data_IF_682008145654
#
_entry.id   IF_682008145654
#
_cell.length_a   1.000
_cell.length_b   1.000
_cell.length_c   1.000
_cell.angle_alpha   90.00
_cell.angle_beta   90.00
_cell.angle_gamma   90.00
#
_symmetry.space_group_name_H-M   'P 1'
#
loop_
_entity.id
_entity.type
_entity.pdbx_description
1 polymer ?
#
# COMPACT_ATOMS: atom_id res chain seq x y z
N UNK A 1 16.26 -49.18 70.57
CA UNK A 1 15.91 -48.33 69.53
C UNK A 1 14.40 -48.31 68.63
N UNK A 2 14.58 -47.25 69.54
CA UNK A 2 13.01 -46.16 68.96
C UNK A 2 12.57 -46.23 67.47
N UNK A 3 11.74 -46.48 67.22
CA UNK A 3 11.21 -46.57 66.01
C UNK A 3 10.03 -45.65 66.14
N UNK A 4 10.24 -44.36 65.47
CA UNK A 4 9.86 -43.19 65.12
C UNK A 4 8.38 -43.60 64.53
N UNK A 5 7.27 -43.74 64.99
CA UNK A 5 6.04 -44.10 64.56
C UNK A 5 5.32 -42.45 63.83
N UNK A 6 4.88 -42.03 62.66
CA UNK A 6 4.49 -40.90 62.02
C UNK A 6 3.16 -41.66 61.95
N UNK A 7 1.78 -41.47 62.80
CA UNK A 7 0.74 -41.45 62.22
C UNK A 7 0.06 -40.53 61.36
N UNK A 8 -0.12 -40.72 60.30
CA UNK A 8 0.11 -39.23 59.63
C UNK A 8 -2.20 -39.68 59.60
N UNK A 9 -2.77 -39.15 60.40
CA UNK A 9 -4.21 -39.22 60.54
C UNK A 9 -4.30 -37.96 59.40
N UNK A 10 -5.01 -38.91 58.26
CA UNK A 10 -5.65 -38.51 56.40
C UNK A 10 -7.03 -38.01 57.75
N UNK A 11 -7.33 -36.43 57.58
CA UNK A 11 -8.67 -35.89 58.03
C UNK A 11 -9.49 -36.79 56.82
N UNK A 12 -10.32 -37.91 57.36
CA UNK A 12 -11.55 -38.64 56.51
C UNK A 12 -12.24 -37.59 56.19
N UNK A 13 -12.39 -37.01 54.73
CA UNK A 13 -13.40 -36.28 53.62
C UNK A 13 -12.07 -34.80 53.64
N UNK A 14 -11.25 -34.39 54.27
CA UNK A 14 -10.93 -33.07 54.13
C UNK A 14 -10.04 -33.09 52.69
N UNK A 15 -8.60 -33.96 52.81
CA UNK A 15 -8.10 -33.96 51.24
C UNK A 15 -8.65 -34.52 50.45
N UNK A 16 -10.12 -35.58 50.16
CA UNK A 16 -10.75 -35.21 48.84
C UNK A 16 -11.20 -34.11 48.33
N UNK A 17 -12.06 -33.85 49.28
CA UNK A 17 -13.06 -32.44 49.43
C UNK A 17 -11.57 -31.32 48.78
N UNK A 18 -10.79 -31.30 49.49
CA UNK A 18 -9.81 -30.24 49.32
C UNK A 18 -9.04 -30.21 47.42
N UNK A 19 -9.05 -31.30 47.47
CA UNK A 19 -8.53 -31.43 45.41
C UNK A 19 -9.74 -31.76 44.84
N UNK A 20 -10.99 -31.79 44.96
CA UNK A 20 -12.09 -31.50 44.28
C UNK A 20 -12.30 -29.89 44.31
N UNK A 21 -12.67 -29.58 45.26
CA UNK A 21 -12.17 -27.65 45.09
C UNK A 21 -11.36 -27.23 43.87
N UNK A 22 -10.16 -27.86 44.72
CA UNK A 22 -8.88 -27.16 43.43
C UNK A 22 -9.20 -27.69 42.01
N UNK A 23 -9.72 -28.40 41.45
CA UNK A 23 -9.59 -29.03 40.43
C UNK A 23 -10.99 -28.18 39.96
N UNK A 24 -11.99 -28.23 40.20
CA UNK A 24 -12.76 -27.26 39.92
C UNK A 24 -12.68 -25.36 39.96
N UNK A 25 -11.92 -25.39 40.65
CA UNK A 25 -11.70 -24.06 40.69
C UNK A 25 -9.99 -23.54 39.67
N UNK A 26 -10.11 -24.94 39.36
CA UNK A 26 -8.40 -24.96 38.16
C UNK A 26 -9.44 -24.69 36.78
N UNK A 27 -10.55 -25.23 36.72
CA UNK A 27 -11.24 -25.80 35.95
C UNK A 27 -12.07 -24.59 35.62
N UNK A 28 -12.55 -23.95 36.67
CA UNK A 28 -13.05 -22.82 36.50
C UNK A 28 -12.31 -21.60 36.22
N UNK A 29 -10.96 -21.14 36.08
CA UNK A 29 -10.23 -20.27 36.00
C UNK A 29 -9.71 -20.78 34.69
N UNK A 30 -9.60 -21.82 33.98
CA UNK A 30 -9.12 -22.16 32.76
C UNK A 30 -10.32 -21.60 31.71
N UNK A 31 -11.42 -21.73 32.48
CA UNK A 31 -12.38 -21.32 31.52
C UNK A 31 -12.72 -19.85 31.24
N UNK A 32 -12.39 -19.12 32.25
CA UNK A 32 -12.11 -17.63 32.35
C UNK A 32 -11.33 -17.65 31.13
N UNK A 33 -9.89 -18.20 31.47
CA UNK A 33 -8.90 -17.80 30.55
C UNK A 33 -9.16 -17.98 28.95
N UNK A 34 -9.55 -19.42 28.84
CA UNK A 34 -10.49 -19.53 27.25
C UNK A 34 -11.80 -18.42 26.66
N UNK A 35 -12.22 -18.01 27.06
CA UNK A 35 -13.29 -17.11 27.46
C UNK A 35 -12.55 -15.45 27.03
N UNK A 36 -11.49 -15.45 27.77
CA UNK A 36 -10.55 -13.52 27.67
C UNK A 36 -10.10 -14.09 26.48
N UNK A 37 -9.26 -15.02 26.22
CA UNK A 37 -8.62 -15.46 24.93
C UNK A 37 -9.74 -15.08 23.56
N UNK A 38 -10.67 -15.83 23.60
CA UNK A 38 -11.98 -15.91 23.43
C UNK A 38 -12.41 -14.53 22.35
N UNK A 39 -12.27 -13.69 23.38
CA UNK A 39 -12.70 -12.08 23.24
C UNK A 39 -11.75 -11.60 22.73
N UNK A 40 -10.22 -11.43 23.11
CA UNK A 40 -9.18 -10.90 22.41
C UNK A 40 -9.22 -11.28 20.68
N UNK A 41 -9.27 -12.53 20.07
CA UNK A 41 -9.15 -13.27 19.00
C UNK A 41 -10.51 -12.65 18.28
N UNK A 42 -11.96 -12.35 19.39
CA UNK A 42 -12.93 -11.98 18.74
C UNK A 42 -12.91 -10.13 18.08
N UNK A 43 -12.33 -10.08 18.98
CA UNK A 43 -11.71 -8.42 18.87
C UNK A 43 -11.36 -7.97 17.99
N UNK A 44 -9.90 -8.52 17.55
CA UNK A 44 -9.01 -8.77 16.61
C UNK A 44 -9.94 -8.71 14.97
N UNK A 45 -10.51 -9.77 14.96
CA UNK A 45 -11.18 -10.42 13.78
C UNK A 45 -12.47 -9.01 13.49
N UNK A 46 -12.94 -8.43 14.24
CA UNK A 46 -13.68 -6.90 14.58
C UNK A 46 -13.06 -6.16 13.62
N UNK A 47 -11.55 -6.04 14.37
CA UNK A 47 -10.68 -4.83 14.49
C UNK A 47 -10.19 -5.30 12.83
N UNK A 48 -9.59 -6.18 12.03
CA UNK A 48 -9.06 -6.43 10.77
C UNK A 48 -10.34 -6.13 9.88
N UNK A 49 -11.43 -6.52 10.05
CA UNK A 49 -12.58 -6.86 9.13
C UNK A 49 -13.33 -5.11 8.65
N UNK A 50 -12.99 -4.53 9.66
CA UNK A 50 -13.50 -3.09 9.81
C UNK A 50 -14.98 -2.87 9.73
N UNK A 51 -15.70 -4.12 10.54
CA UNK A 51 -17.19 -3.87 10.53
C UNK A 51 -17.82 -2.92 11.11
N UNK A 52 -18.70 -2.55 10.45
CA UNK A 52 -19.90 -1.42 11.05
C UNK A 52 -19.91 -1.97 12.64
N UNK A 53 -20.45 -0.78 13.29
CA UNK A 53 -20.41 -1.14 14.47
C UNK A 53 -19.20 -1.30 15.58
N UNK A 54 -17.74 -1.40 14.95
CA UNK A 54 -16.73 -2.17 15.18
C UNK A 54 -16.33 -1.69 16.92
N UNK A 55 -16.71 -0.26 17.37
CA UNK A 55 -16.64 -0.14 18.63
C UNK A 55 -17.52 -0.74 19.66
N UNK A 56 -19.01 -0.76 19.21
CA UNK A 56 -20.29 -1.61 20.35
C UNK A 56 -19.93 -2.70 20.29
N UNK A 57 -19.80 -3.26 19.63
CA UNK A 57 -19.13 -5.00 18.90
C UNK A 57 -18.23 -5.44 20.10
N UNK A 58 -17.11 -4.23 19.62
CA UNK A 58 -15.58 -4.88 20.74
C UNK A 58 -16.06 -4.98 22.18
N UNK A 59 -17.15 -3.98 22.48
CA UNK A 59 -17.17 -2.98 24.01
C UNK A 59 -18.36 -3.83 25.01
N UNK A 60 -18.60 -4.69 23.96
CA UNK A 60 -20.01 -5.48 24.40
C UNK A 60 -20.21 -7.20 24.44
N UNK A 61 -19.09 -7.68 24.69
CA UNK A 61 -18.50 -9.49 24.88
C UNK A 61 -19.06 -9.05 26.22
N UNK A 62 -19.90 -10.75 26.96
CA UNK A 62 -20.11 -10.89 28.00
C UNK A 62 -19.97 -12.17 28.59
N UNK A 63 -18.99 -12.34 29.24
CA UNK A 63 -19.45 -14.37 30.02
C UNK A 63 -20.33 -14.41 30.71
N UNK A 64 -21.23 -15.38 30.06
CA UNK A 64 -22.33 -15.72 30.62
C UNK A 64 -21.86 -17.25 31.38
N UNK A 65 -21.95 -17.16 32.54
CA UNK A 65 -22.41 -18.94 33.33
C UNK A 65 -23.51 -19.54 33.63
N UNK A 66 -23.33 -20.49 32.73
CA UNK A 66 -24.89 -21.30 32.94
C UNK A 66 -24.71 -22.25 33.86
N UNK A 67 -25.54 -22.69 35.10
CA UNK A 67 -25.57 -23.52 35.98
C UNK A 67 -26.72 -24.90 35.36
N UNK A 68 -26.28 -25.99 34.62
CA UNK A 68 -26.71 -26.80 34.20
C UNK A 68 -27.21 -28.11 35.62
N UNK A 69 -28.15 -28.88 34.90
CA UNK A 69 -28.25 -29.98 36.15
C UNK A 69 -26.52 -31.16 35.71
N UNK A 70 -26.10 -31.00 34.38
CA UNK A 70 -25.07 -31.70 34.10
C UNK A 70 -23.57 -31.03 34.17
N UNK A 71 -23.83 -29.66 34.32
CA UNK A 71 -22.13 -29.24 34.58
C UNK A 71 -22.55 -27.98 34.78
N UNK A 72 -21.07 -26.62 34.40
CA UNK A 72 -21.49 -25.22 34.11
C UNK A 72 -20.72 -24.94 32.76
N UNK A 73 -21.91 -24.43 31.94
CA UNK A 73 -21.07 -23.77 30.85
C UNK A 73 -20.50 -22.54 31.22
N UNK A 74 -19.60 -22.37 29.73
CA UNK A 74 -19.40 -20.60 29.89
C UNK A 74 -19.78 -20.60 28.91
N UNK A 75 -19.97 -19.09 28.25
CA UNK A 75 -20.42 -18.43 27.34
C UNK A 75 -19.90 -16.97 27.04
N UNK A 76 -19.45 -17.03 25.73
CA UNK A 76 -19.18 -15.69 26.02
C UNK A 76 -19.64 -15.49 24.54
N UNK A 77 -20.36 -14.22 24.83
CA UNK A 77 -21.84 -13.23 23.62
C UNK A 77 -21.15 -12.16 23.25
N UNK A 78 -21.80 -11.93 22.54
CA UNK A 78 -21.69 -10.51 21.83
C UNK A 78 -23.18 -10.21 22.31
N UNK A 79 -23.36 -9.10 23.76
CA UNK A 79 -24.55 -8.75 23.35
C UNK A 79 -25.30 -7.56 23.09
N UNK A 80 -24.17 -6.69 21.94
CA UNK A 80 -24.73 -5.63 21.08
C UNK A 80 -25.96 -5.88 20.12
N UNK A 81 -27.13 -4.73 20.57
CA UNK A 81 -28.13 -4.90 19.53
C UNK A 81 -27.59 -5.13 17.88
N UNK A 82 -26.60 -4.70 17.65
CA UNK A 82 -26.02 -5.38 16.45
C UNK A 82 -25.23 -6.06 15.93
N UNK A 83 -25.06 -7.33 16.82
CA UNK A 83 -24.33 -8.45 16.53
C UNK A 83 -24.99 -9.18 15.40
N UNK A 84 -26.25 -9.33 15.56
CA UNK A 84 -26.94 -10.13 14.93
C UNK A 84 -27.32 -10.02 13.62
N UNK A 85 -27.21 -8.28 13.43
CA UNK A 85 -27.09 -8.23 11.60
C UNK A 85 -25.36 -8.53 11.04
N UNK A 86 -24.95 -7.94 11.93
CA UNK A 86 -23.39 -8.33 11.44
C UNK A 86 -23.38 -10.28 10.93
N UNK A 87 -23.49 -10.83 11.96
CA UNK A 87 -23.58 -12.64 12.17
C UNK A 87 -24.20 -13.10 11.08
N UNK A 88 -25.82 -12.65 10.72
CA UNK A 88 -26.71 -13.44 10.09
C UNK A 88 -27.49 -12.60 8.96
N UNK A 89 -26.73 -11.31 8.81
CA UNK A 89 -27.29 -10.52 7.90
C UNK A 89 -28.94 -9.97 8.18
N UNK A 90 -28.73 -8.72 8.09
CA UNK A 90 -29.88 -7.30 8.26
C UNK A 90 -31.40 -7.80 8.03
N UNK A 91 -32.38 -8.26 8.54
CA UNK A 91 -33.56 -8.40 7.79
C UNK A 91 -34.36 -7.29 8.94
N UNK A 92 -34.33 -6.05 7.84
CA UNK A 92 -34.98 -4.64 8.34
C UNK A 92 -36.61 -4.44 7.84
N UNK A 93 -37.12 -4.08 9.35
CA UNK A 93 -38.42 -3.95 9.00
C UNK A 93 -38.78 -2.71 8.29
N UNK A 94 -39.94 -1.83 8.02
CA UNK A 94 -40.22 -0.40 7.15
C UNK A 94 -39.59 -0.19 7.67
N UNK A 95 -38.92 0.46 9.00
CA UNK A 95 -38.02 1.39 9.26
C UNK A 95 -36.53 1.58 9.36
N UNK A 96 -36.09 0.47 8.50
CA UNK A 96 -34.76 0.30 7.57
C UNK A 96 -33.89 0.22 9.07
N UNK A 97 -33.00 0.12 8.97
CA UNK A 97 -31.36 0.02 9.76
C UNK A 97 -31.72 1.03 10.97
N UNK A 98 -31.28 1.00 12.37
CA UNK A 98 -31.23 2.27 12.95
C UNK A 98 -29.75 3.26 12.91
N UNK A 99 -30.48 4.19 11.58
CA UNK A 99 -29.75 5.17 11.04
C UNK A 99 -28.11 6.23 12.55
N UNK A 100 -28.91 5.99 13.17
CA UNK A 100 -27.96 6.83 14.25
C UNK A 100 -27.30 6.10 15.00
N UNK A 101 -26.80 4.85 14.83
CA UNK A 101 -26.06 4.01 14.98
C UNK A 101 -24.95 3.95 13.75
N UNK A 102 -25.34 3.94 12.67
CA UNK A 102 -24.58 4.14 11.62
C UNK A 102 -23.57 5.57 11.36
N UNK A 103 -24.45 5.91 12.03
CA UNK A 103 -23.30 7.86 12.04
C UNK A 103 -22.43 7.53 12.46
N UNK A 104 -21.49 7.56 13.68
CA UNK A 104 -20.39 6.84 13.82
C UNK A 104 -19.34 6.76 13.01
N UNK A 105 -19.69 5.32 12.49
CA UNK A 105 -19.27 4.86 11.10
C UNK A 105 -19.06 5.46 9.66
N UNK A 106 -20.07 5.95 9.62
CA UNK A 106 -20.16 6.87 8.52
C UNK A 106 -19.52 8.15 8.69
N UNK A 107 -18.99 8.87 9.91
CA UNK A 107 -18.38 9.46 9.67
C UNK A 107 -16.92 9.08 9.82
N UNK A 108 -16.81 8.59 10.51
CA UNK A 108 -15.43 7.79 10.53
C UNK A 108 -14.99 7.30 9.37
N UNK A 109 -15.44 6.96 8.25
CA UNK A 109 -15.10 6.92 6.85
C UNK A 109 -15.73 8.05 6.01
N UNK A 110 -16.32 8.95 6.17
CA UNK A 110 -16.16 9.77 5.50
C UNK A 110 -15.36 11.25 6.08
N UNK A 111 -14.92 10.81 6.85
CA UNK A 111 -13.74 12.36 7.68
C UNK A 111 -12.36 12.28 7.16
N UNK A 112 -12.37 10.58 6.64
CA UNK A 112 -10.96 10.96 5.71
C UNK A 112 -11.06 11.93 4.47
N UNK A 113 -11.69 12.78 4.73
CA UNK A 113 -12.07 13.61 3.24
C UNK A 113 -12.71 15.32 3.80
N UNK A 114 -13.42 15.07 5.05
CA UNK A 114 -13.60 16.46 5.76
C UNK A 114 -13.74 16.35 6.96
N UNK A 115 -12.92 17.26 7.91
CA UNK A 115 -13.12 17.53 9.59
C UNK A 115 -14.42 17.83 9.93
N UNK A 116 -15.56 17.23 10.49
CA UNK A 116 -16.20 18.22 11.21
C UNK A 116 -17.02 17.31 12.26
N UNK A 117 -16.92 17.17 13.54
CA UNK A 117 -17.43 16.70 14.94
C UNK A 117 -17.42 15.18 15.19
N UNK A 118 -16.75 15.81 16.25
CA UNK A 118 -17.75 15.02 17.50
C UNK A 118 -16.79 14.00 18.48
N UNK A 119 -15.53 14.32 18.62
CA UNK A 119 -14.95 13.56 19.92
C UNK A 119 -13.84 15.36 20.29
N UNK A 120 -14.24 15.90 20.48
CA UNK A 120 -13.52 17.13 20.41
C UNK A 120 -12.18 17.10 21.37
N UNK A 121 -12.26 16.78 22.37
CA UNK A 121 -11.20 16.67 23.50
C UNK A 121 -10.31 15.65 23.44
N UNK A 122 -10.23 14.39 22.78
CA UNK A 122 -9.36 14.11 22.10
C UNK A 122 -8.50 13.78 20.58
N UNK A 123 -9.50 14.42 19.64
CA UNK A 123 -9.13 14.56 18.94
C UNK A 123 -8.30 15.61 18.44
N UNK A 124 -8.80 16.72 19.49
CA UNK A 124 -7.62 17.80 19.37
C UNK A 124 -6.57 17.45 20.08
N UNK A 125 -6.59 17.02 21.14
CA UNK A 125 -5.18 16.29 22.11
C UNK A 125 -4.19 15.68 20.85
N UNK A 126 -4.95 14.81 20.05
CA UNK A 126 -4.16 13.73 18.87
C UNK A 126 -3.88 14.77 17.95
N UNK A 127 -4.58 15.92 17.20
CA UNK A 127 -4.10 16.74 16.27
C UNK A 127 -3.48 17.88 16.95
N UNK A 128 -3.33 17.97 18.04
CA UNK A 128 -2.40 19.25 18.61
C UNK A 128 -0.96 18.38 18.89
N UNK A 129 -1.15 17.00 19.44
CA UNK A 129 0.25 16.06 19.68
C UNK A 129 0.80 15.77 18.10
N UNK A 130 -0.16 15.73 17.32
CA UNK A 130 0.47 15.26 15.59
C UNK A 130 0.93 16.52 15.20
N UNK A 131 0.36 17.80 15.59
CA UNK A 131 0.84 18.79 15.00
C UNK A 131 2.15 19.18 16.01
N UNK A 132 2.07 19.14 16.97
CA UNK A 132 3.72 19.29 17.80
C UNK A 132 4.68 18.61 17.92
N UNK A 133 4.69 16.40 17.16
CA UNK A 133 5.01 16.00 16.33
C UNK A 133 5.88 16.55 15.25
N UNK A 134 4.85 16.72 15.09
CA UNK A 134 5.09 17.05 13.10
C UNK A 134 6.16 18.27 12.97
N UNK A 135 5.88 19.77 13.55
CA UNK A 135 6.36 21.21 14.33
C UNK A 135 8.27 19.98 14.50
N UNK A 136 7.88 19.69 15.64
CA UNK A 136 9.30 19.15 16.14
C UNK A 136 9.88 18.18 14.80
N UNK A 137 9.61 17.36 14.01
CA UNK A 137 10.47 17.05 12.73
C UNK A 137 10.70 18.03 12.46
N UNK A 138 10.24 18.80 11.58
CA UNK A 138 10.50 20.27 10.67
C UNK A 138 11.83 20.97 11.35
N UNK A 139 11.43 21.51 13.07
CA UNK A 139 12.24 21.84 13.36
C UNK A 139 13.63 21.25 13.25
N UNK A 140 13.98 20.07 13.23
CA UNK A 140 15.11 19.22 13.47
C UNK A 140 15.63 19.03 12.15
N UNK A 141 14.86 18.83 10.99
CA UNK A 141 15.15 19.30 9.75
C UNK A 141 15.67 20.32 8.86
N UNK A 142 14.98 21.66 9.44
CA UNK A 142 15.48 22.91 9.86
C UNK A 142 17.00 23.02 9.91
N UNK A 143 16.87 22.55 11.23
CA UNK A 143 18.22 22.49 11.89
C UNK A 143 19.80 21.55 11.14
N UNK A 144 19.19 20.60 10.80
CA UNK A 144 20.50 19.63 9.80
C UNK A 144 20.69 20.55 8.84
N UNK A 145 19.43 21.09 7.92
CA UNK A 145 19.64 21.97 6.80
C UNK A 145 20.41 23.01 7.34
N UNK A 146 20.14 23.73 8.00
CA UNK A 146 21.23 25.06 8.48
C UNK A 146 22.50 24.07 8.88
N UNK A 147 22.82 23.39 9.00
CA UNK A 147 24.40 22.78 9.24
C UNK A 147 25.11 22.40 7.88
N UNK A 148 23.60 22.02 7.01
CA UNK A 148 24.25 21.53 5.64
C UNK A 148 23.57 22.19 4.53
N UNK A 149 24.30 23.03 3.78
CA UNK A 149 24.02 23.84 2.74
C UNK A 149 24.13 22.94 1.17
N UNK A 150 22.99 23.21 0.37
CA UNK A 150 22.71 22.63 -0.63
C UNK A 150 23.39 23.62 -1.91
N UNK A 151 23.55 24.56 -1.76
CA UNK A 151 24.12 25.68 -2.18
C UNK A 151 24.71 25.61 -4.07
N UNK A 152 24.51 24.30 -4.58
CA UNK A 152 25.19 23.92 -5.80
C UNK A 152 24.74 22.66 -6.21
N UNK A 153 23.55 22.49 -6.59
CA UNK A 153 22.86 21.76 -7.56
C UNK A 153 21.85 21.82 -8.23
N UNK A 154 22.16 23.00 -9.16
CA UNK A 154 21.32 23.24 -10.38
C UNK A 154 21.31 21.32 -11.40
N UNK A 155 20.38 21.28 -11.21
CA UNK A 155 19.85 19.75 -11.94
C UNK A 155 20.98 18.58 -11.25
N UNK A 156 21.79 18.51 -10.55
CA UNK A 156 22.31 17.02 -10.20
C UNK A 156 22.33 16.79 -8.94
N UNK A 157 22.14 15.39 -8.93
CA UNK A 157 22.27 14.33 -7.58
C UNK A 157 23.29 14.93 -6.79
N UNK A 158 22.71 15.53 -5.33
CA UNK A 158 23.89 15.44 -4.19
C UNK A 158 25.08 14.35 -4.43
N UNK A 159 26.20 15.70 -4.39
CA UNK A 159 27.40 14.15 -4.73
C UNK A 159 27.52 13.41 -3.47
N UNK A 160 28.13 12.19 -3.27
CA UNK A 160 28.47 11.61 -2.09
C UNK A 160 29.22 12.63 -1.01
N UNK A 161 30.08 13.19 -1.13
CA UNK A 161 30.35 13.73 -0.46
C UNK A 161 29.41 14.42 1.20
N UNK A 162 28.45 15.37 -0.04
CA UNK A 162 27.32 15.93 0.79
C UNK A 162 25.78 14.80 1.42
N UNK A 163 25.66 14.07 0.61
CA UNK A 163 24.82 13.11 0.90
C UNK A 163 25.45 12.29 2.43
N UNK A 164 26.60 12.07 2.49
CA UNK A 164 27.81 11.55 3.78
C UNK A 164 27.28 12.42 5.09
N UNK A 165 27.61 13.63 4.58
CA UNK A 165 27.57 14.76 5.55
C UNK A 165 26.14 14.88 5.89
N UNK A 166 25.17 14.96 5.07
CA UNK A 166 23.38 15.10 5.84
C UNK A 166 23.13 13.64 6.54
N UNK A 167 23.91 12.67 6.15
CA UNK A 167 23.40 11.45 7.20
C UNK A 167 24.12 11.62 8.05
N UNK A 168 25.35 11.99 8.65
CA UNK A 168 26.18 11.85 9.55
C UNK A 168 25.60 13.21 10.64
N UNK A 169 25.16 14.37 10.23
CA UNK A 169 24.56 14.90 10.90
C UNK A 169 23.20 14.63 11.19
N UNK A 170 22.25 14.51 10.17
CA UNK A 170 21.02 13.71 10.82
C UNK A 170 21.11 12.25 12.13
N UNK A 171 22.16 11.43 11.77
CA UNK A 171 22.50 10.78 12.94
C UNK A 171 23.10 11.18 14.58
N UNK A 172 23.71 12.52 13.97
CA UNK A 172 23.89 12.79 15.52
C UNK A 172 23.36 13.44 16.29
N UNK A 173 21.88 14.04 15.31
CA UNK A 173 20.76 15.17 16.43
C UNK A 173 20.36 14.17 17.13
N UNK A 174 20.69 15.15 18.25
CA UNK A 174 20.37 14.34 19.83
C UNK A 174 19.16 13.66 20.19
N UNK A 175 18.12 13.95 19.39
CA UNK A 175 16.48 13.55 19.61
C UNK A 175 16.75 12.12 18.15
N UNK A 176 17.56 12.08 17.50
CA UNK A 176 17.26 10.80 16.84
C UNK A 176 18.77 9.49 16.97
N UNK A 177 17.73 8.27 16.83
CA UNK A 177 18.64 7.04 17.17
C UNK A 177 19.81 6.63 16.12
N UNK A 178 20.77 6.90 15.99
CA UNK A 178 21.82 6.74 14.86
C UNK A 178 21.46 5.44 14.25
N UNK A 179 21.46 4.36 15.26
CA UNK A 179 21.00 3.45 14.68
C UNK A 179 19.80 3.52 13.53
N UNK A 180 18.56 4.05 13.97
CA UNK A 180 17.66 3.87 13.30
C UNK A 180 17.87 4.60 12.23
N UNK A 181 18.54 5.86 12.02
CA UNK A 181 18.85 6.38 10.75
C UNK A 181 19.90 5.64 9.39
N UNK A 182 21.08 4.90 10.17
CA UNK A 182 21.79 3.67 9.43
C UNK A 182 20.59 2.76 8.99
N UNK A 183 19.51 2.32 10.04
CA UNK A 183 18.71 0.75 9.35
C UNK A 183 17.99 1.70 8.42
N UNK A 184 17.39 2.52 8.15
CA UNK A 184 16.41 3.33 7.45
C UNK A 184 17.15 3.88 5.62
N UNK A 185 17.95 3.99 6.10
CA UNK A 185 19.19 4.44 4.97
C UNK A 185 19.53 2.76 4.04
N UNK A 186 20.10 2.00 5.17
CA UNK A 186 20.57 0.31 4.13
C UNK A 186 19.03 -0.10 3.66
N UNK A 187 17.74 -0.05 4.34
CA UNK A 187 16.59 -0.20 3.97
C UNK A 187 16.34 0.52 2.63
N UNK A 188 16.31 1.85 2.43
CA UNK A 188 16.28 2.75 1.23
C UNK A 188 17.23 2.29 0.21
N UNK A 189 18.15 2.06 0.56
CA UNK A 189 19.78 1.53 -0.59
C UNK A 189 19.15 -0.09 -0.85
N UNK A 190 18.63 -1.02 -0.29
CA UNK A 190 18.05 -2.39 -0.70
C UNK A 190 16.85 -2.46 -1.88
N UNK A 191 16.01 -1.22 -0.93
CA UNK A 191 14.79 -1.62 -2.13
C UNK A 191 15.51 -1.25 -3.73
N UNK A 192 16.29 -0.19 -3.35
CA UNK A 192 16.83 0.59 -5.14
C UNK A 192 17.40 -0.62 -5.60
N UNK A 193 18.39 -1.31 -5.10
CA UNK A 193 18.75 -1.98 -5.66
C UNK A 193 18.70 -3.70 -6.06
N UNK A 194 17.53 -3.77 -5.74
CA UNK A 194 16.39 -5.59 -5.73
C UNK A 194 15.52 -4.88 -6.57
N UNK A 195 15.08 -5.24 -7.65
CA UNK A 195 13.54 -5.66 -7.86
C UNK A 195 12.44 -7.00 -6.58
N UNK A 196 13.77 -7.65 -6.65
CA UNK A 196 13.03 -9.15 -5.26
C UNK A 196 12.63 -8.55 -3.79
N UNK A 197 11.61 -8.85 -3.12
CA UNK A 197 11.45 -8.76 -2.06
C UNK A 197 12.56 -9.53 -1.44
N UNK A 198 13.06 -8.59 -0.40
CA UNK A 198 14.15 -8.97 0.75
C UNK A 198 12.95 -8.23 2.17
N UNK A 199 14.23 -8.79 3.56
CA UNK A 199 13.85 -8.59 4.44
C UNK A 199 13.97 -7.33 4.85
N UNK A 200 14.90 -6.26 4.06
CA UNK A 200 15.12 -4.95 4.12
C UNK A 200 13.88 -4.28 3.06
N UNK A 201 13.69 -5.21 2.36
CA UNK A 201 12.69 -4.02 1.26
C UNK A 201 11.37 -4.08 2.14
N UNK A 202 11.11 -5.49 2.76
CA UNK A 202 9.56 -5.47 3.38
C UNK A 202 9.63 -4.32 4.62
N UNK A 203 10.54 -4.95 5.58
CA UNK A 203 10.67 -3.83 6.63
C UNK A 203 10.55 -2.06 6.08
N UNK A 204 11.02 -1.85 4.68
CA UNK A 204 11.12 -0.26 4.78
C UNK A 204 9.66 -0.01 3.87
N UNK A 205 8.93 -0.64 3.26
CA UNK A 205 7.16 -0.99 2.86
C UNK A 205 6.31 -0.78 4.13
N UNK A 206 6.66 -1.20 5.02
CA UNK A 206 6.24 -1.38 6.50
C UNK A 206 6.88 -0.52 6.99
N UNK A 207 7.56 0.47 7.23
CA UNK A 207 8.24 1.65 8.07
C UNK A 207 7.40 2.56 7.43
N UNK A 208 7.35 2.93 6.08
CA UNK A 208 6.96 3.54 5.26
C UNK A 208 5.38 4.00 5.66
N UNK A 209 4.75 2.75 5.60
CA UNK A 209 3.20 2.72 5.09
C UNK A 209 2.86 3.17 7.33
N UNK A 210 3.91 2.59 8.11
CA UNK A 210 3.72 3.27 9.54
C UNK A 210 3.97 4.75 9.91
N UNK A 211 5.10 5.44 9.00
CA UNK A 211 5.74 6.82 9.43
C UNK A 211 4.58 7.31 8.74
N UNK A 212 4.47 7.53 7.72
CA UNK A 212 3.46 8.12 6.97
C UNK A 212 1.87 8.02 6.84
N UNK A 213 1.54 6.84 7.30
CA UNK A 213 -0.18 6.62 7.79
C UNK A 213 -0.95 6.14 6.12
N UNK A 214 0.53 5.67 5.18
CA UNK A 214 -0.08 4.78 3.94
C UNK A 214 -1.35 3.79 3.80
N UNK A 215 -2.01 3.99 3.12
CA UNK A 215 -3.62 3.15 2.87
C UNK A 215 -2.60 1.93 2.10
N UNK A 216 -2.98 0.65 1.13
CA UNK A 216 -2.27 -0.14 0.41
C UNK A 216 -1.53 -1.00 1.02
N UNK A 217 -1.55 -2.52 0.47
CA UNK A 217 -0.43 -3.63 1.14
C UNK A 217 0.97 -3.07 1.09
N UNK A 218 1.45 -3.27 1.48
CA UNK A 218 2.93 -3.77 1.37
C UNK A 218 3.51 -4.33 0.52
N UNK A 219 4.62 -3.68 -0.26
CA UNK A 219 5.37 -4.85 -1.05
C UNK A 219 5.45 -6.14 -0.77
N UNK A 220 5.86 -7.01 0.17
CA UNK A 220 6.31 -7.60 0.90
C UNK A 220 6.06 -7.58 2.27
N UNK A 221 5.62 -9.24 3.26
CA UNK A 221 5.10 -9.03 4.28
C UNK A 221 6.62 -8.92 5.24
N UNK A 222 6.52 -8.42 6.45
CA UNK A 222 7.61 -7.97 7.50
C UNK A 222 7.39 -8.44 8.47
N UNK A 223 7.86 -9.92 9.41
CA UNK A 223 7.46 -10.58 10.33
C UNK A 223 8.51 -9.22 11.81
N UNK A 224 9.13 -8.35 11.30
CA UNK A 224 10.06 -7.88 12.32
C UNK A 224 9.49 -6.59 13.00
N UNK A 225 10.00 -6.02 14.22
CA UNK A 225 9.44 -5.27 14.69
C UNK A 225 9.95 -4.14 13.52
N UNK A 226 8.63 -2.95 13.96
CA UNK A 226 9.36 -1.53 13.45
C UNK A 226 8.95 -0.81 14.93
N UNK A 227 10.15 -0.18 15.16
CA UNK A 227 10.35 0.84 16.53
C UNK A 227 10.18 2.15 16.47
N UNK A 228 9.62 3.08 16.89
CA UNK A 228 8.99 4.49 17.21
C UNK A 228 10.72 5.26 16.63
N UNK A 229 11.99 4.82 17.04
CA UNK A 229 12.54 5.61 16.54
C UNK A 229 13.30 5.76 14.87
N UNK A 230 12.75 4.90 14.35
CA UNK A 230 12.80 4.58 13.05
C UNK A 230 11.66 5.59 12.48
N UNK A 231 10.42 4.78 12.85
CA UNK A 231 9.20 6.19 12.67
C UNK A 231 9.51 7.62 12.54
N UNK A 232 10.40 8.49 13.75
CA UNK A 232 10.56 9.26 14.30
C UNK A 232 11.85 9.72 12.71
N UNK A 233 13.06 8.95 12.86
CA UNK A 233 13.84 8.94 11.53
C UNK A 233 12.97 9.41 10.45
N UNK A 234 12.84 8.19 9.82
CA UNK A 234 11.60 8.63 8.82
C UNK A 234 11.09 10.02 8.54
N UNK A 235 10.40 10.35 9.72
CA UNK A 235 9.68 11.38 9.09
C UNK A 235 10.69 12.66 9.06
N UNK A 236 11.69 12.58 9.86
CA UNK A 236 12.73 13.83 9.76
C UNK A 236 13.57 13.29 8.07
N UNK A 237 13.82 12.38 6.98
CA UNK A 237 13.98 12.20 6.24
C UNK A 237 13.01 12.66 5.31
N UNK A 238 11.12 13.13 5.62
CA UNK A 238 10.18 13.14 4.39
C UNK A 238 10.59 14.39 4.82
N UNK A 239 10.85 15.12 6.11
CA UNK A 239 10.82 17.18 5.59
C UNK A 239 12.16 16.82 4.92
N UNK A 240 13.06 16.43 5.29
CA UNK A 240 14.84 16.68 4.23
C UNK A 240 14.29 16.47 2.51
N UNK A 241 13.68 15.45 2.60
CA UNK A 241 13.29 15.64 1.28
C UNK A 241 12.54 16.13 0.36
N UNK A 242 11.55 16.62 1.34
CA UNK A 242 10.26 17.69 0.62
C UNK A 242 11.33 18.96 0.35
N UNK A 243 11.90 19.22 1.61
CA UNK A 243 12.56 20.69 0.99
C UNK A 243 13.58 20.05 -0.09
N UNK A 244 14.31 19.39 -0.07
CA UNK A 244 15.59 19.07 -0.96
C UNK A 244 14.76 18.97 -2.96
N UNK A 245 13.49 17.98 -2.89
CA UNK A 245 12.68 18.22 -4.14
C UNK A 245 12.38 20.12 -4.33
N UNK A 246 11.51 20.58 -3.34
CA UNK A 246 10.86 22.20 -3.72
C UNK A 246 12.18 22.99 -4.07
N UNK A 247 13.24 22.54 -4.08
CA UNK A 247 14.63 23.43 -3.66
C UNK A 247 15.34 22.89 -5.24
N UNK A 248 15.73 22.09 -5.70
CA UNK A 248 15.61 21.13 -6.42
C UNK A 248 15.34 20.79 -7.86
N UNK A 249 14.27 19.85 -7.41
CA UNK A 249 13.21 19.30 -8.96
C UNK A 249 12.13 20.68 -9.20
N UNK A 250 11.58 20.51 -10.72
CA UNK A 250 11.21 21.41 -11.59
C UNK A 250 9.80 21.64 -10.84
N UNK A 251 9.22 22.19 -9.48
CA UNK A 251 8.19 22.44 -8.82
C UNK A 251 7.81 23.35 -9.48
N UNK A 252 6.28 23.12 -9.63
CA UNK A 252 5.24 23.98 -10.11
C UNK A 252 4.71 25.22 -9.23
N UNK A 253 4.04 26.57 -9.29
CA UNK A 253 3.93 27.18 -8.19
C UNK A 253 2.45 26.44 -7.36
N UNK A 254 1.65 24.90 -7.83
CA UNK A 254 1.03 24.44 -6.75
C UNK A 254 1.71 23.93 -6.12
N UNK A 255 3.18 23.81 -5.94
CA UNK A 255 3.77 22.26 -5.40
C UNK A 255 3.75 21.51 -6.18
N UNK A 256 3.59 21.06 -7.48
CA UNK A 256 3.30 19.86 -7.96
C UNK A 256 4.75 19.73 -9.00
N UNK A 257 4.63 18.33 -8.82
CA UNK A 257 6.09 17.79 -9.81
C UNK A 257 5.61 16.53 -10.96
N UNK A 258 5.89 16.75 -11.52
CA UNK A 258 5.63 15.63 -13.07
C UNK A 258 6.51 14.32 -12.57
N UNK A 259 6.03 13.40 -12.30
CA UNK A 259 6.35 12.05 -12.20
C UNK A 259 5.87 11.18 -13.06
N UNK A 260 7.73 10.55 -13.46
CA UNK A 260 7.07 9.77 -14.69
C UNK A 260 7.50 7.93 -13.94
N UNK A 261 6.60 6.64 -14.26
CA UNK A 261 6.67 5.74 -14.02
C UNK A 261 6.27 4.73 -15.54
N UNK A 262 7.70 3.40 -15.50
CA UNK A 262 7.44 2.47 -16.30
C UNK A 262 6.57 1.64 -15.96
N UNK A 263 5.63 0.95 -16.16
CA UNK A 263 4.39 0.22 -16.22
C UNK A 263 5.35 -1.50 -16.56
N UNK A 264 5.01 -2.39 -15.47
CA UNK A 264 5.45 -4.17 -15.43
C UNK A 264 4.02 -4.60 -15.81
N UNK A 265 4.46 -5.73 -14.52
CA UNK A 265 2.84 -6.65 -14.48
C UNK A 265 1.92 -6.05 -14.73
N UNK A 266 1.71 -4.05 -14.16
CA UNK A 266 0.05 -3.45 -14.01
C UNK A 266 0.21 -3.72 -15.96
N UNK A 267 0.80 -3.63 -16.62
CA UNK A 267 0.64 -3.41 -18.23
C UNK A 267 -0.65 -4.12 -18.76
N UNK A 268 -0.23 -5.34 -18.07
CA UNK A 268 -1.16 -6.13 -18.64
C UNK A 268 -2.76 -6.17 -18.03
N UNK A 269 -3.03 -5.56 -16.66
CA UNK A 269 -4.28 -4.80 -16.03
C UNK A 269 -4.78 -4.00 -16.64
N UNK A 270 -3.94 -2.83 -16.98
CA UNK A 270 -4.35 -1.46 -17.82
C UNK A 270 -4.35 -1.88 -19.05
N UNK A 271 -3.88 -3.17 -20.32
CA UNK A 271 -3.73 -2.96 -21.06
C UNK A 271 -5.36 -3.73 -21.47
N UNK A 272 -5.78 -4.64 -20.57
CA UNK A 272 -7.07 -5.19 -20.56
C UNK A 272 -8.55 -4.39 -20.68
N UNK A 273 -8.18 -3.06 -19.64
CA UNK A 273 -9.07 -2.04 -19.37
C UNK A 273 -9.34 -1.26 -20.50
N UNK A 274 -8.00 -0.98 -21.36
CA UNK A 274 -8.01 0.55 -22.46
C UNK A 274 -8.51 -0.69 -23.73
N UNK A 275 -8.27 -2.20 -23.93
CA UNK A 275 -9.10 -2.89 -24.77
C UNK A 275 -10.63 -3.13 -24.38
N UNK A 276 -11.10 -3.65 -23.47
CA UNK A 276 -12.46 -3.54 -22.39
C UNK A 276 -13.61 -2.23 -23.19
N UNK A 277 -12.82 -1.08 -22.37
CA UNK A 277 -13.33 0.90 -21.97
C UNK A 277 -12.41 1.82 -23.01
N UNK A 278 -12.06 1.36 -24.09
CA UNK A 278 -11.50 2.53 -24.65
C UNK A 278 -11.58 3.84 -24.63
N UNK A 279 -12.83 4.10 -24.58
CA UNK A 279 -13.75 5.32 -24.68
C UNK A 279 -13.81 5.87 -23.08
N UNK A 280 -13.53 5.14 -21.54
CA UNK A 280 -13.47 5.51 -20.44
C UNK A 280 -12.26 6.69 -20.11
N UNK A 281 -12.41 7.74 -19.25
CA UNK A 281 -11.31 8.59 -19.07
C UNK A 281 -10.50 8.23 -18.38
N UNK A 282 -10.56 7.44 -17.33
CA UNK A 282 -10.16 7.53 -16.32
C UNK A 282 -10.21 5.56 -16.29
N UNK A 283 -9.03 4.91 -15.48
CA UNK A 283 -8.76 3.54 -15.00
C UNK A 283 -8.04 3.33 -14.06
N UNK A 284 -8.16 2.59 -13.59
CA UNK A 284 -7.32 1.61 -12.10
C UNK A 284 -6.63 0.62 -12.33
N UNK A 285 -5.13 1.28 -11.79
CA UNK A 285 -4.42 0.25 -11.08
C UNK A 285 -4.46 -0.69 -9.70
N UNK A 286 -4.13 -1.50 -9.75
CA UNK A 286 -3.25 -2.18 -8.09
C UNK A 286 -2.35 -1.50 -7.84
N UNK A 287 -2.00 -1.41 -6.83
CA UNK A 287 -0.97 -0.82 -6.13
C UNK A 287 -0.54 -1.55 -4.64
N UNK A 288 0.47 -0.62 -4.11
CA UNK A 288 1.26 -1.15 -2.92
C UNK A 288 0.64 0.60 -2.22
N UNK A 289 1.14 0.12 -1.08
CA UNK A 289 1.39 1.25 -0.06
C UNK A 289 2.13 2.80 -0.11
N UNK A 290 3.46 1.71 -0.89
CA UNK A 290 4.40 2.84 -1.43
C UNK A 290 4.73 2.82 -2.62
N UNK A 291 4.98 3.49 -3.86
CA UNK A 291 5.34 3.41 -5.38
C UNK A 291 6.05 4.57 -5.54
N UNK A 292 7.15 4.05 -6.29
CA UNK A 292 8.61 4.35 -7.01
C UNK A 292 8.14 4.91 -8.63
N UNK A 293 8.58 6.49 -8.66
CA UNK A 293 8.53 6.90 -9.84
C UNK A 293 9.88 7.56 -9.89
N UNK A 294 10.31 8.15 -11.46
CA UNK A 294 11.25 9.21 -11.82
C UNK A 294 10.98 10.42 -12.00
N UNK A 295 11.78 11.28 -11.66
CA UNK A 295 11.53 12.58 -12.57
C UNK A 295 11.97 12.82 -14.10
N UNK A 296 12.71 11.66 -14.28
CA UNK A 296 12.84 11.67 -15.57
C UNK A 296 12.05 10.36 -16.49
N UNK A 297 11.42 10.97 -17.80
CA UNK A 297 10.92 10.46 -18.36
C UNK A 297 11.50 9.09 -19.29
N UNK A 298 12.78 9.48 -19.34
CA UNK A 298 13.79 8.44 -20.14
C UNK A 298 14.00 7.34 -19.21
N UNK A 299 13.90 6.77 -17.73
CA UNK A 299 14.23 6.16 -16.85
C UNK A 299 13.09 5.27 -17.00
N UNK A 300 11.68 5.77 -17.26
CA UNK A 300 10.52 5.00 -16.94
C UNK A 300 10.26 4.75 -18.04
N UNK A 301 10.98 4.86 -19.74
CA UNK A 301 10.80 4.29 -20.61
C UNK A 301 11.68 2.71 -20.65
N UNK A 302 13.07 2.67 -19.51
CA UNK A 302 13.80 2.04 -19.89
C UNK A 302 12.64 0.42 -18.71
N UNK A 303 12.60 0.74 -17.60
CA UNK A 303 11.51 0.18 -16.79
C UNK A 303 10.05 -0.43 -17.76
N UNK A 304 9.69 -0.07 -18.20
CA UNK A 304 8.61 0.17 -19.39
C UNK A 304 8.07 -1.01 -19.65
N UNK A 305 7.23 -2.11 -19.94
CA UNK A 305 6.96 -3.54 -20.96
C UNK A 305 5.76 -3.33 -21.04
N UNK A 306 5.47 -2.07 -21.43
CA UNK A 306 4.47 -2.12 -22.66
C UNK A 306 4.02 -0.33 -22.50
N UNK A 307 3.75 0.36 -21.13
CA UNK A 307 3.26 1.00 -20.74
C UNK A 307 3.79 1.97 -20.06
N UNK A 308 3.88 3.55 -20.20
CA UNK A 308 3.87 4.47 -19.31
C UNK A 308 3.03 5.03 -18.23
N UNK A 309 3.46 5.50 -17.17
CA UNK A 309 2.21 6.85 -16.94
C UNK A 309 2.88 8.15 -16.12
N UNK A 310 2.30 8.89 -16.50
CA UNK A 310 3.00 10.28 -16.22
C UNK A 310 2.15 11.49 -15.55
N UNK A 311 2.05 11.82 -14.08
CA UNK A 311 1.38 12.31 -13.41
C UNK A 311 1.81 13.57 -12.61
N UNK A 312 1.02 14.53 -12.12
CA UNK A 312 1.50 15.53 -11.35
C UNK A 312 0.92 14.91 -10.14
N UNK A 313 2.24 15.36 -8.93
CA UNK A 313 2.31 14.81 -7.89
C UNK A 313 2.28 16.13 -7.06
N UNK A 314 1.51 16.41 -5.82
CA UNK A 314 2.06 17.50 -4.97
C UNK A 314 3.17 16.96 -3.88
N UNK A 315 4.00 17.26 -3.65
CA UNK A 315 5.31 17.72 -2.90
C UNK A 315 4.74 17.03 -1.12
N UNK A 316 3.58 18.07 -0.81
CA UNK A 316 3.81 18.20 0.39
C UNK A 316 2.65 16.83 0.37
N UNK A 317 1.74 16.72 -0.32
CA UNK A 317 0.96 15.19 0.02
C UNK A 317 0.82 13.99 -0.58
N UNK A 318 1.67 13.90 -1.86
CA UNK A 318 1.80 12.67 -2.52
C UNK A 318 3.84 12.07 -2.55
N UNK A 319 4.60 12.81 -1.97
CA UNK A 319 5.41 12.19 -2.11
C UNK A 319 5.52 12.16 -0.84
N UNK A 320 6.30 11.00 -0.56
CA UNK A 320 6.98 10.54 0.74
C UNK A 320 8.54 10.79 1.10
N UNK A 321 9.10 10.40 -0.32
CA UNK A 321 10.59 10.92 -0.32
C UNK A 321 11.17 10.84 -1.73
N UNK A 322 12.28 11.56 -1.74
CA UNK A 322 13.03 11.65 -2.88
C UNK A 322 14.74 11.00 -2.76
N UNK A 323 14.36 9.85 -2.82
CA UNK A 323 15.31 8.99 -2.38
C UNK A 323 16.74 9.35 -2.83
N UNK A 324 16.48 9.09 -4.26
CA UNK A 324 18.35 9.55 -4.92
C UNK A 324 18.63 11.27 -4.51
N UNK A 325 17.60 12.07 -4.20
CA UNK A 325 18.07 13.41 -3.44
C UNK A 325 18.72 12.98 -1.98
N UNK A 326 18.43 11.75 -1.51
CA UNK A 326 18.87 11.73 0.50
C UNK A 326 20.19 10.60 0.50
N UNK A 327 20.12 9.97 -0.06
CA UNK A 327 20.82 8.57 0.06
C UNK A 327 21.79 8.50 -1.71
N UNK A 328 22.69 8.12 -1.30
CA UNK A 328 23.95 7.58 -2.37
C UNK A 328 23.87 6.25 -3.09
N UNK A 329 23.30 6.33 -3.85
CA UNK A 329 23.14 4.92 -4.99
C UNK A 329 24.04 4.74 -5.56
N UNK A 330 24.01 3.19 -6.14
CA UNK A 330 25.00 3.56 -7.66
C UNK A 330 24.15 3.74 -8.50
N UNK A 331 22.73 3.92 -8.37
CA UNK A 331 21.50 4.48 -9.54
C UNK A 331 21.29 5.20 -9.36
N UNK A 332 21.76 6.68 -8.96
CA UNK A 332 21.45 7.90 -8.69
C UNK A 332 20.63 8.57 -9.59
N UNK A 333 21.71 8.09 -11.11
CA UNK A 333 20.73 8.61 -12.35
C UNK A 333 19.40 8.48 -12.48
N UNK A 334 18.40 7.26 -12.05
CA UNK A 334 17.41 7.37 -12.14
C UNK A 334 16.25 8.31 -11.41
N UNK A 335 16.97 9.32 -10.93
CA UNK A 335 16.17 9.86 -9.53
C UNK A 335 14.63 9.67 -9.09
N UNK A 336 14.97 8.73 -8.61
CA UNK A 336 13.96 7.74 -8.09
C UNK A 336 13.34 8.70 -6.71
N UNK A 337 11.40 8.99 -6.88
CA UNK A 337 10.58 9.43 -6.39
C UNK A 337 9.95 8.16 -5.94
N UNK A 338 9.66 8.19 -4.35
CA UNK A 338 8.92 7.19 -3.68
C UNK A 338 7.34 7.94 -3.07
N UNK A 339 6.43 7.89 -3.62
CA UNK A 339 4.93 8.71 -3.64
C UNK A 339 3.83 7.70 -2.97
N UNK A 340 3.10 8.15 -2.23
CA UNK A 340 1.80 7.51 -1.57
C UNK A 340 1.22 6.71 -2.48
N UNK A 341 1.05 4.99 -2.09
CA UNK A 341 0.11 4.77 -3.27
C UNK A 341 -1.13 3.96 -2.73
N UNK A 342 -1.83 3.34 -2.60
CA UNK A 342 -2.99 2.51 -2.20
C UNK A 342 -3.39 1.39 -1.95
N UNK A 343 -4.48 0.88 -2.23
CA UNK A 343 -4.87 -1.00 -2.77
C UNK A 343 -5.60 -0.45 -4.46
N UNK A 344 -5.40 0.60 -4.93
CA UNK A 344 -5.30 1.15 -6.21
C UNK A 344 -5.31 2.55 -6.25
N UNK A 345 -5.03 3.09 -7.84
CA UNK A 345 -4.78 4.31 -8.09
C UNK A 345 -5.75 4.81 -9.05
N UNK A 346 -6.28 5.80 -9.52
CA UNK A 346 -6.84 6.18 -11.01
C UNK A 346 -6.26 6.76 -11.44
N UNK A 347 -5.58 6.57 -12.65
CA UNK A 347 -5.02 6.90 -14.43
C UNK A 347 -5.97 7.57 -14.86
N UNK A 348 -5.69 8.67 -15.47
CA UNK A 348 -6.40 9.64 -16.55
C UNK A 348 -5.95 8.98 -17.78
N UNK A 349 -6.82 9.28 -18.42
CA UNK A 349 -6.79 8.63 -20.12
C UNK A 349 -5.08 9.58 -20.70
N UNK A 350 -5.09 10.79 -20.28
CA UNK A 350 -3.92 11.42 -20.66
C UNK A 350 -2.97 11.68 -20.06
N UNK A 351 -2.66 10.14 -19.20
CA UNK A 351 -1.79 9.97 -18.05
C UNK A 351 -1.32 9.18 -18.59
N UNK A 352 -1.51 8.78 -19.59
CA UNK A 352 -1.08 6.98 -19.97
C UNK A 352 -0.52 7.64 -21.37
N UNK A 353 0.82 6.64 -21.54
CA UNK A 353 1.68 7.02 -22.43
C UNK A 353 1.97 5.18 -23.53
N UNK A 354 2.70 5.62 -24.63
CA UNK A 354 3.01 3.97 -25.34
C UNK A 354 4.54 4.56 -25.46
N UNK A 355 5.67 4.05 -24.66
CA UNK A 355 6.72 4.24 -24.59
C UNK A 355 7.05 3.95 -26.38
N UNK A 356 8.09 4.39 -26.65
CA UNK A 356 7.79 4.31 -28.61
C UNK A 356 9.73 4.75 -28.55
N UNK A 357 10.08 4.25 -29.90
CA UNK A 357 11.61 4.13 -30.33
C UNK A 357 11.56 4.84 -31.67
N UNK A 358 12.27 5.70 -31.96
CA UNK A 358 12.60 6.28 -33.41
C UNK A 358 14.01 6.45 -34.19
N UNK A 359 14.30 7.36 -34.51
CA UNK A 359 16.12 7.64 -35.12
C UNK A 359 16.39 8.93 -33.90
N UNK A 360 15.77 9.55 -33.65
CA UNK A 360 16.19 10.33 -32.67
C UNK A 360 16.77 9.70 -31.38
N UNK A 361 15.65 8.98 -30.75
CA UNK A 361 15.44 8.25 -29.21
C UNK A 361 14.04 8.05 -28.67
N UNK A 362 13.99 7.11 -28.08
CA UNK A 362 13.22 6.72 -27.30
C UNK A 362 11.77 8.19 -27.18
N UNK A 363 10.60 8.19 -26.99
CA UNK A 363 9.50 9.21 -26.73
C UNK A 363 8.68 8.75 -26.40
N UNK A 364 7.88 9.22 -25.83
CA UNK A 364 6.12 8.87 -25.44
C UNK A 364 5.50 9.33 -26.12
N UNK A 365 4.29 8.60 -26.52
CA UNK A 365 3.26 8.85 -27.46
C UNK A 365 1.96 8.91 -26.26
N UNK A 366 1.43 9.78 -26.73
CA UNK A 366 -0.66 9.63 -25.42
C UNK A 366 -1.43 8.91 -26.15
N UNK A 367 -1.87 7.81 -25.29
CA UNK A 367 -2.44 7.16 -25.85
C UNK A 367 -3.69 7.45 -26.00
N UNK A 368 -4.28 8.53 -25.45
CA UNK A 368 -5.69 9.49 -25.57
C UNK A 368 -6.00 9.50 -27.04
N UNK A 369 -5.42 10.60 -27.55
CA UNK A 369 -5.69 10.47 -29.02
C UNK A 369 -5.59 9.36 -30.05
N UNK A 370 -4.68 7.93 -29.57
CA UNK A 370 -4.68 7.17 -30.37
C UNK A 370 -5.70 6.37 -30.07
N UNK A 371 -6.41 6.21 -29.18
CA UNK A 371 -7.42 5.65 -28.44
C UNK A 371 -8.29 5.86 -29.51
N UNK A 372 -8.94 7.39 -29.65
CA UNK A 372 -9.65 7.89 -30.46
C UNK A 372 -9.48 7.59 -31.91
N UNK A 373 -8.09 7.56 -32.12
CA UNK A 373 -8.41 7.09 -33.86
C UNK A 373 -8.66 5.05 -33.85
N UNK A 374 -8.30 4.66 -33.09
CA UNK A 374 -8.75 3.15 -32.54
C UNK A 374 -10.40 2.92 -33.08
N UNK A 375 -11.33 4.20 -32.21
CA UNK A 375 -12.59 4.34 -32.22
C UNK A 375 -12.78 5.08 -33.24
N UNK A 376 -12.55 5.76 -34.10
CA UNK A 376 -13.09 6.18 -34.90
C UNK A 376 -12.61 5.55 -36.30
N UNK A 377 -11.66 4.98 -36.62
CA UNK A 377 -10.70 4.25 -37.99
C UNK A 377 -10.53 2.66 -37.58
N UNK A 378 -10.28 2.11 -36.47
CA UNK A 378 -9.82 1.53 -36.10
C UNK A 378 -8.48 0.91 -36.28
N UNK A 379 -7.49 -0.10 -35.95
CA UNK A 379 -6.49 -0.40 -35.87
C UNK A 379 -5.42 -0.46 -37.08
N UNK A 380 -6.24 -0.07 -38.34
CA UNK A 380 -5.55 -0.05 -39.68
C UNK A 380 -5.72 1.12 -40.12
N UNK A 381 -5.68 2.05 -38.98
CA UNK A 381 -5.35 3.78 -38.64
C UNK A 381 -3.77 4.59 -38.61
N UNK A 382 -3.55 3.00 -37.43
CA UNK A 382 -2.39 3.09 -36.47
C UNK A 382 -0.98 3.03 -37.40
N UNK A 383 -0.37 3.84 -36.80
CA UNK A 383 1.30 3.31 -37.84
C UNK A 383 2.19 2.19 -36.55
N UNK A 384 2.70 1.43 -37.72
CA UNK A 384 3.37 -0.06 -37.77
C UNK A 384 4.40 0.19 -36.25
N UNK A 385 4.52 1.44 -35.77
CA UNK A 385 5.73 1.66 -34.18
C UNK A 385 3.98 1.28 -33.60
N UNK A 386 3.03 1.60 -33.75
CA UNK A 386 2.17 2.14 -32.41
C UNK A 386 1.28 0.55 -33.00
N UNK A 387 1.12 0.00 -33.58
CA UNK A 387 0.60 -1.19 -33.93
C UNK A 387 1.75 -2.08 -32.90
N UNK A 388 3.31 -2.22 -32.91
CA UNK A 388 4.42 -2.58 -32.43
C UNK A 388 4.29 -2.16 -30.89
N UNK A 389 3.80 -1.52 -30.27
CA UNK A 389 3.59 -0.72 -28.84
C UNK A 389 2.33 -1.55 -28.53
N UNK A 390 1.40 -1.51 -29.16
CA UNK A 390 0.30 -2.86 -28.70
C UNK A 390 0.70 -4.03 -28.37
N UNK A 391 1.80 -4.43 -29.33
CA UNK A 391 2.20 -5.96 -29.34
C UNK A 391 2.80 -5.93 -27.85
N UNK A 392 3.66 -5.12 -27.69
CA UNK A 392 3.78 -5.57 -26.17
C UNK A 392 2.62 -5.46 -25.01
N UNK A 393 1.77 -4.52 -24.98
CA UNK A 393 0.85 -5.00 -24.17
C UNK A 393 -0.05 -6.21 -24.75
N UNK A 394 -0.06 -6.28 -25.98
CA UNK A 394 -0.59 -7.68 -25.48
C UNK A 394 -0.04 -9.28 -25.35
N UNK A 395 1.19 -9.02 -25.60
CA UNK A 395 2.45 -9.56 -24.69
C UNK A 395 2.45 -9.78 -22.82
N UNK A 396 2.39 -8.62 -22.62
CA UNK A 396 2.36 -8.48 -21.29
C UNK A 396 0.53 -9.20 -20.88
N UNK A 397 -0.31 -9.35 -21.24
CA UNK A 397 -1.62 -9.49 -20.94
C UNK A 397 -1.54 -11.15 -21.28
N UNK A 398 -0.86 -11.66 -21.92
CA UNK A 398 -0.64 -13.46 -22.06
C UNK A 398 0.29 -13.50 -21.36
N UNK A 399 1.29 -13.06 -21.10
CA UNK A 399 2.33 -13.81 -19.92
C UNK A 399 1.38 -13.39 -18.62
N UNK A 400 0.88 -12.62 -18.17
CA UNK A 400 0.26 -12.25 -16.79
C UNK A 400 -0.95 -13.20 -16.92
N UNK A 401 -1.51 -13.90 -17.88
CA UNK A 401 -3.00 -14.50 -18.24
C UNK A 401 -4.06 -13.49 -18.06
N UNK A 402 -3.99 -12.20 -18.35
CA UNK A 402 -4.95 -11.36 -18.03
C UNK A 402 -5.99 -11.39 -19.23
N UNK A 403 -7.24 -11.98 -18.54
CA UNK A 403 -8.27 -11.35 -20.35
C UNK A 403 -8.92 -10.13 -20.67
N UNK A 404 -9.48 -10.34 -21.90
CA UNK A 404 -10.29 -9.12 -22.16
C UNK A 404 -11.80 -10.09 -22.05
N UNK A 405 -12.45 -8.97 -21.34
CA UNK A 405 -13.82 -9.72 -20.64
C UNK A 405 -14.89 -9.28 -21.31
N UNK A 406 -15.32 -8.11 -22.08
CA UNK A 406 -15.88 -7.28 -22.85
C UNK A 406 -15.79 -7.97 -24.47
N UNK A 407 -17.29 -7.89 -24.93
CA UNK A 407 -17.07 -8.30 -26.11
C UNK A 407 -16.77 -6.95 -27.30
N UNK A 408 -16.93 -5.94 -26.92
CA UNK A 408 -16.56 -5.21 -27.55
C UNK A 408 -15.00 -5.24 -27.72
N UNK A 409 -14.42 -5.19 -26.62
CA UNK A 409 -12.49 -5.56 -26.40
C UNK A 409 -12.17 -6.69 -27.03
N UNK A 410 -12.91 -7.75 -26.86
CA UNK A 410 -12.28 -8.75 -27.73
C UNK A 410 -12.44 -8.38 -29.08
N UNK A 411 -13.23 -7.80 -29.80
CA UNK A 411 -13.83 -7.39 -31.07
C UNK A 411 -12.33 -6.21 -31.61
N UNK A 412 -11.93 -5.15 -30.31
CA UNK A 412 -10.97 -4.54 -30.65
C UNK A 412 -9.22 -5.55 -30.20
N UNK A 413 -9.80 -6.57 -29.65
CA UNK A 413 -7.98 -7.02 -29.96
C UNK A 413 -8.14 -8.18 -31.03
N UNK A 414 -9.27 -8.65 -31.94
CA UNK A 414 -9.21 -9.70 -33.01
C UNK A 414 -8.61 -8.30 -34.65
N UNK A 415 -9.42 -6.56 -33.85
CA UNK A 415 -9.13 -5.98 -34.97
C UNK A 415 -7.74 -5.60 -35.40
N UNK A 416 -6.79 -5.65 -33.84
CA UNK A 416 -5.15 -4.74 -33.87
C UNK A 416 -4.49 -6.30 -34.35
N UNK A 417 -5.00 -7.49 -33.96
CA UNK A 417 -4.74 -8.62 -34.35
C UNK A 417 -4.61 -8.59 -36.02
N UNK A 418 -6.02 -8.31 -36.79
CA UNK A 418 -5.38 -9.13 -38.17
C UNK A 418 -5.02 -7.72 -38.91
N UNK A 419 -4.66 -6.46 -38.42
CA UNK A 419 -4.52 -5.01 -38.38
C UNK A 419 -1.92 -5.33 -38.86
N UNK A 420 -1.90 -5.98 -37.39
CA UNK A 420 -0.54 -5.89 -37.10
C UNK A 420 -0.43 -7.30 -38.13
N UNK A 421 -1.08 -8.41 -37.75
CA UNK A 421 -0.48 -9.68 -38.82
C UNK A 421 -0.61 -9.53 -40.44
N UNK A 422 -1.57 -8.55 -40.78
CA UNK A 422 -1.88 -8.04 -42.08
C UNK A 422 -0.80 -7.48 -42.48
N UNK A 423 0.18 -6.32 -42.15
CA UNK A 423 0.95 -5.97 -42.16
C UNK A 423 2.73 -6.93 -41.68
N UNK A 424 1.81 -7.87 -41.82
CA UNK A 424 3.68 -8.67 -41.41
C UNK A 424 4.43 -8.47 -40.30
N UNK A 425 3.69 -7.67 -39.57
CA UNK A 425 4.86 -7.18 -38.54
C UNK A 425 5.38 -7.68 -37.60
N UNK A 426 4.22 -9.29 -37.66
CA UNK A 426 4.82 -10.44 -36.54
C UNK A 426 6.26 -11.57 -36.95
N UNK A 427 6.47 -10.75 -38.22
CA UNK A 427 8.06 -11.29 -38.13
C UNK A 427 8.96 -10.53 -37.58
N UNK A 428 8.81 -9.04 -37.30
CA UNK A 428 9.76 -8.44 -36.40
C UNK A 428 9.95 -8.59 -34.95
N UNK A 429 9.07 -9.10 -34.62
CA UNK A 429 8.82 -9.83 -33.09
C UNK A 429 9.42 -11.12 -33.00
N UNK A 430 10.25 -11.40 -33.77
CA UNK A 430 11.02 -13.33 -33.71
C UNK A 430 9.67 -14.33 -33.68
N UNK A 431 8.26 -13.97 -33.51
CA UNK A 431 7.03 -14.96 -33.48
C UNK A 431 6.34 -14.90 -34.49
N UNK A 432 6.03 -16.84 -34.47
CA UNK A 432 5.11 -17.17 -36.02
C UNK A 432 3.43 -16.38 -36.14
N UNK A 433 2.88 -16.43 -37.17
CA UNK A 433 1.77 -15.16 -37.01
C UNK A 433 0.71 -16.45 -35.94
N UNK A 434 0.32 -18.25 -36.12
CA UNK A 434 -0.23 -18.96 -35.24
C UNK A 434 0.17 -18.82 -34.00
N UNK A 435 1.79 -18.36 -33.40
CA UNK A 435 1.71 -18.08 -31.90
C UNK A 435 1.17 -16.40 -31.54
N UNK A 436 0.91 -15.61 -32.85
CA UNK A 436 0.20 -14.34 -32.24
C UNK A 436 -1.53 -14.90 -32.14
N UNK A 437 -2.15 -15.65 -33.39
CA UNK A 437 -3.24 -15.85 -32.94
C UNK A 437 -3.30 -16.41 -31.58
N UNK A 438 -2.83 -17.60 -31.04
CA UNK A 438 -2.58 -18.23 -30.08
C UNK A 438 -2.67 -17.75 -28.90
N UNK A 439 -1.87 -16.60 -29.11
CA UNK A 439 -1.95 -15.67 -27.60
C UNK A 439 -3.16 -15.00 -27.48
N UNK A 440 -4.06 -14.07 -28.83
CA UNK A 440 -5.20 -13.59 -28.44
C UNK A 440 -6.08 -14.64 -28.32
N UNK A 441 -5.86 -15.39 -28.90
CA UNK A 441 -7.47 -16.35 -28.76
C UNK A 441 -7.10 -17.03 -26.86
N UNK A 442 -5.97 -16.68 -26.04
CA UNK A 442 -6.00 -17.45 -24.35
C UNK A 442 -6.45 -16.12 -24.09
N UNK A 443 -6.25 -14.61 -24.70
CA UNK A 443 -6.71 -13.26 -23.94
C UNK A 443 -8.23 -13.18 -23.89
N UNK A 444 -8.45 -14.03 -24.78
CA UNK A 444 -10.25 -13.45 -25.14
C UNK A 444 -11.04 -14.65 -24.54
N UNK A 445 -10.30 -15.53 -23.95
CA UNK A 445 -11.31 -16.92 -23.32
C UNK A 445 -11.85 -17.86 -24.63
#
# INVERSE_FOLDING_TARGET
MDKLKFSVSVEKNRVPKRIKSSIKDGMRDAGYEILETGEDVAQDRIRAKGRIWKRELINSFEPQNHKAPKGRWLVLRNISEHAAPVEEGATYTKRGPPIAALIPWILEKWTFSSGLLGGTEFSERRALRVSERQQRYEEIAEEIQKRFSFADLEGNAPNLKEMQNLLFHTARHDDLDGNAVDEIRHAAISWKGSSTPNDRVAKYSHLSKRAFGLDGTPRADYDGDIRESEIDAMRVFHELSNEYAREHLNVDEDGNIRLHRGLTHHTAELGAQIFNYAGDDEWQISTNALENFSTKEEIAHEFSRGLVISQDKNVDSDVTLFVDGLFHTGQQHEFEVHVRGGDSYTVGRDEVFLPMMDRAGPYLDELGPILDEIESSGFDALTDKQLHAFARIVSMMDRMDVQVTTPAGQSRLLDWQNAFIGRGLHHETGFTEESWINRVNRIIG
#
